data_IF_010268376034
#
_entry.id   IF_010268376034
#
_cell.length_a   1.000
_cell.length_b   1.000
_cell.length_c   1.000
_cell.angle_alpha   90.00
_cell.angle_beta   90.00
_cell.angle_gamma   90.00
#
_symmetry.space_group_name_H-M   'P 1'
#
loop_
_entity.id
_entity.type
_entity.pdbx_description
1 polymer ?
#
# COMPACT_ATOMS: atom_id res chain seq x y z
N UNK A 1 -12.28 -17.35 9.33
CA UNK A 1 -11.54 -17.82 8.33
C UNK A 1 -10.76 -19.42 8.48
N UNK A 2 -11.15 -20.59 7.56
CA UNK A 2 -10.33 -21.44 7.40
C UNK A 2 -9.05 -21.18 7.30
N UNK A 3 -8.27 -22.03 8.38
CA UNK A 3 -7.06 -21.70 8.16
C UNK A 3 -6.14 -22.70 7.15
N UNK A 4 -5.40 -22.89 6.20
CA UNK A 4 -5.27 -23.30 5.37
C UNK A 4 -3.70 -23.65 5.00
N UNK A 5 -3.09 -24.78 5.35
CA UNK A 5 -1.83 -24.84 4.93
C UNK A 5 -1.12 -24.26 4.05
N UNK A 6 0.56 -24.12 3.28
CA UNK A 6 0.97 -23.54 2.12
C UNK A 6 0.47 -24.90 0.93
N UNK A 7 0.81 -26.07 1.81
CA UNK A 7 0.45 -26.90 0.69
C UNK A 7 -0.55 -27.32 0.12
N UNK A 8 -1.85 -27.12 0.91
CA UNK A 8 -3.16 -26.68 0.67
C UNK A 8 -3.35 -26.19 -0.14
N UNK A 9 -3.09 -24.65 0.12
CA UNK A 9 -3.21 -23.55 -0.82
C UNK A 9 -2.51 -23.48 -2.12
N UNK A 10 -0.98 -24.34 -2.50
CA UNK A 10 -0.33 -24.62 -3.73
C UNK A 10 -1.59 -25.42 -4.77
N UNK A 11 -1.69 -26.45 -3.65
CA UNK A 11 -2.34 -27.35 -4.47
C UNK A 11 -4.20 -26.99 -5.33
N UNK A 12 -4.45 -26.09 -4.11
CA UNK A 12 -5.82 -24.83 -5.05
C UNK A 12 -5.84 -24.00 -5.80
N UNK A 13 -4.27 -23.49 -5.81
CA UNK A 13 -3.75 -22.80 -7.15
C UNK A 13 -3.20 -23.38 -8.02
N UNK A 14 -3.01 -24.47 -8.14
CA UNK A 14 -2.70 -25.68 -9.36
C UNK A 14 -3.73 -25.94 -9.91
N UNK A 15 -4.81 -26.52 -8.92
CA UNK A 15 -6.18 -26.95 -9.76
C UNK A 15 -6.91 -25.81 -10.10
N UNK A 16 -6.88 -24.50 -10.29
CA UNK A 16 -7.47 -23.52 -10.49
C UNK A 16 -7.30 -23.34 -12.18
N UNK A 17 -8.60 -22.91 -13.06
CA UNK A 17 -7.79 -22.70 -14.31
C UNK A 17 -7.97 -20.89 -14.26
N UNK A 18 -8.59 -20.35 -13.61
CA UNK A 18 -8.54 -18.40 -13.70
C UNK A 18 -8.28 -18.12 -11.78
N UNK A 19 -6.58 -18.14 -11.62
CA UNK A 19 -6.13 -17.73 -10.65
C UNK A 19 -6.31 -15.96 -11.00
N UNK A 20 -6.89 -15.68 -9.60
CA UNK A 20 -6.34 -13.48 -9.38
C UNK A 20 -5.66 -13.67 -7.95
N UNK A 21 -4.65 -12.75 -7.96
CA UNK A 21 -4.33 -12.27 -6.55
C UNK A 21 -4.94 -10.51 -6.68
N UNK A 22 -5.39 -10.55 -5.43
CA UNK A 22 -5.97 -8.93 -5.18
C UNK A 22 -4.55 -8.12 -4.12
N UNK A 23 -4.04 -7.28 -4.55
CA UNK A 23 -2.77 -7.18 -3.95
C UNK A 23 -2.70 -5.59 -3.29
N UNK A 24 -2.39 -5.46 -1.68
CA UNK A 24 -2.52 -4.05 -1.22
C UNK A 24 -0.91 -3.67 -1.06
N UNK A 25 -0.91 -2.35 -0.65
CA UNK A 25 0.67 -2.04 -0.47
C UNK A 25 1.42 -2.21 0.14
N UNK A 26 1.05 -3.60 1.23
CA UNK A 26 1.85 -4.53 1.68
C UNK A 26 2.48 -5.71 1.26
N UNK A 27 2.69 -6.06 -0.57
CA UNK A 27 3.35 -6.78 -1.07
C UNK A 27 4.77 -5.85 -1.52
N UNK A 28 4.50 -4.22 -1.51
CA UNK A 28 6.14 -3.89 -1.94
C UNK A 28 6.68 -3.26 -0.69
N UNK A 29 6.43 -3.95 0.30
CA UNK A 29 7.14 -3.39 1.61
C UNK A 29 8.19 -4.11 1.82
N UNK A 30 8.28 -5.14 1.44
CA UNK A 30 9.76 -5.71 1.15
C UNK A 30 10.88 -5.66 0.09
N UNK A 31 10.48 -4.66 -1.09
CA UNK A 31 10.83 -4.00 -1.44
C UNK A 31 10.99 -2.27 -1.48
N UNK A 32 10.87 -2.00 -0.24
CA UNK A 32 11.57 -0.69 0.32
C UNK A 32 10.39 0.49 0.15
N UNK A 33 9.23 0.06 -0.31
CA UNK A 33 8.47 0.85 -0.75
C UNK A 33 7.34 1.06 0.79
N UNK A 34 7.12 1.86 1.56
CA UNK A 34 6.48 2.14 2.73
C UNK A 34 5.42 2.12 2.61
N UNK A 35 4.46 0.99 2.93
CA UNK A 35 3.20 1.08 2.79
C UNK A 35 2.57 2.20 3.56
N UNK A 36 0.83 2.51 4.22
CA UNK A 36 0.40 3.41 4.47
C UNK A 36 -0.06 3.27 6.05
N UNK A 37 0.34 2.74 6.51
CA UNK A 37 -0.71 2.16 7.64
C UNK A 37 0.43 1.37 8.82
N UNK A 38 0.65 0.54 8.32
CA UNK A 38 1.97 -0.18 9.38
C UNK A 38 2.91 0.59 10.12
N UNK A 39 3.57 -0.12 10.94
CA UNK A 39 4.44 0.71 11.62
C UNK A 39 5.43 1.17 10.82
N UNK A 40 6.07 2.15 10.79
CA UNK A 40 6.86 3.30 10.07
C UNK A 40 6.30 4.10 8.48
N UNK A 41 5.07 3.17 8.26
CA UNK A 41 3.94 3.80 7.06
C UNK A 41 3.59 4.98 7.27
N UNK A 42 3.38 5.66 6.20
CA UNK A 42 3.20 7.27 5.73
C UNK A 42 2.64 7.96 6.65
N UNK A 43 1.24 6.97 7.36
CA UNK A 43 0.51 7.89 8.18
C UNK A 43 1.41 8.46 9.71
N UNK A 44 2.31 7.62 10.08
CA UNK A 44 2.87 8.21 11.16
C UNK A 44 3.64 9.31 11.16
N UNK A 45 3.75 10.26 10.09
CA UNK A 45 4.31 11.18 9.37
C UNK A 45 3.38 12.35 8.64
N UNK A 46 2.37 11.69 8.23
CA UNK A 46 1.22 12.32 7.77
C UNK A 46 -0.35 12.16 7.94
N UNK A 47 -0.71 13.24 8.69
CA UNK A 47 -1.60 12.70 8.90
C UNK A 47 -2.86 12.61 7.63
N UNK A 48 -3.63 11.18 7.44
CA UNK A 48 -4.68 11.23 6.58
C UNK A 48 -5.71 12.12 6.62
N UNK A 49 -5.70 13.09 7.14
CA UNK A 49 -7.25 13.88 7.17
C UNK A 49 -6.62 14.84 6.45
N UNK A 50 -5.28 15.08 6.55
CA UNK A 50 -4.81 16.66 6.25
C UNK A 50 -4.23 16.64 4.68
N UNK A 51 -3.91 15.16 4.83
CA UNK A 51 -3.35 14.66 3.14
C UNK A 51 -3.80 13.80 2.11
N UNK A 52 -4.94 13.18 2.60
CA UNK A 52 -4.88 11.76 1.81
C UNK A 52 -6.85 12.07 1.65
N UNK A 53 -7.14 13.62 1.51
CA UNK A 53 -8.54 13.31 1.24
C UNK A 53 -8.78 14.85 0.56
N UNK A 54 -10.17 14.54 -0.97
CA UNK A 54 -10.16 15.23 -1.83
C UNK A 54 -10.43 16.18 -1.01
N UNK A 55 -10.73 17.13 0.03
CA UNK A 55 -11.01 17.74 0.68
C UNK A 55 -10.05 18.61 0.98
N UNK A 56 -8.92 18.09 1.32
CA UNK A 56 -8.07 18.17 1.93
C UNK A 56 -6.87 18.95 0.51
N UNK A 57 -6.71 18.21 -0.82
CA UNK A 57 -6.58 18.60 -2.09
C UNK A 57 -6.72 19.52 -2.88
N UNK A 58 -8.06 19.76 -2.34
CA UNK A 58 -9.13 21.10 -3.22
C UNK A 58 -8.67 22.48 -2.48
N UNK A 59 -8.35 22.29 -0.83
CA UNK A 59 -8.26 23.37 -0.40
C UNK A 59 -6.31 23.87 -0.08
N UNK A 60 -5.73 22.71 -0.34
CA UNK A 60 -4.49 22.98 -0.13
C UNK A 60 -3.41 22.20 -0.94
N UNK A 61 -3.76 22.19 -2.53
CA UNK A 61 -3.00 20.99 -3.17
C UNK A 61 -1.01 20.98 -3.36
N UNK A 62 -0.97 22.15 -2.79
CA UNK A 62 0.56 22.40 -2.58
C UNK A 62 1.15 21.54 -1.62
N UNK A 63 0.05 21.62 -0.64
CA UNK A 63 1.13 21.02 0.92
C UNK A 63 0.48 19.24 0.52
N UNK A 64 -0.92 18.55 -0.47
CA UNK A 64 -0.60 17.48 -0.54
C UNK A 64 0.62 17.07 -1.62
N UNK A 65 0.79 17.69 -2.70
CA UNK A 65 2.12 17.82 -3.58
C UNK A 65 3.23 17.60 -2.24
N UNK A 66 3.77 18.02 -1.23
CA UNK A 66 4.52 17.76 -0.39
C UNK A 66 5.37 16.48 -0.11
N UNK A 67 4.17 15.98 0.20
CA UNK A 67 3.91 14.46 0.23
C UNK A 67 4.25 13.93 -0.74
N UNK A 68 3.79 13.19 -1.54
CA UNK A 68 3.88 12.94 -3.05
C UNK A 68 5.04 13.10 -3.20
N UNK A 69 6.24 14.08 -3.69
CA UNK A 69 7.40 14.35 -3.79
C UNK A 69 8.05 13.69 -2.93
N UNK A 70 7.40 13.52 -1.50
CA UNK A 70 8.93 12.72 -0.93
C UNK A 70 8.50 11.36 -1.33
N UNK A 71 7.59 10.65 -1.54
CA UNK A 71 6.98 9.13 -1.87
C UNK A 71 7.31 9.25 -3.40
N UNK A 72 8.04 10.45 -4.32
CA UNK A 72 8.57 9.53 -5.35
C UNK A 72 10.04 9.53 -5.28
N UNK A 73 10.78 10.57 -4.57
CA UNK A 73 12.37 10.05 -3.94
C UNK A 73 12.49 9.02 -3.82
N UNK A 74 11.44 8.05 -3.15
CA UNK A 74 11.31 6.73 -2.63
C UNK A 74 11.34 5.58 -3.49
N UNK A 75 10.68 6.32 -4.57
CA UNK A 75 10.40 4.89 -6.15
C UNK A 75 11.86 4.91 -7.37
N UNK A 76 12.40 6.24 -7.04
CA UNK A 76 13.57 6.51 -8.18
C UNK A 76 14.78 6.47 -7.46
N UNK A 77 15.27 5.43 -6.33
CA UNK A 77 16.12 5.48 -6.03
C UNK A 77 16.63 4.10 -6.52
#
# INVERSE_FOLDING_TARGET
>A
MKDITPQELAALIQKSKKAVALTGAGISVESGIPDFRSKGGLWERFDPLEYATIRAFKKDPAKVWVMLKEMDRILVQ
#
